data_IF_638848402680
#
_entry.id   IF_638848402680
#
_cell.length_a   1.000
_cell.length_b   1.000
_cell.length_c   1.000
_cell.angle_alpha   90.00
_cell.angle_beta   90.00
_cell.angle_gamma   90.00
#
_symmetry.space_group_name_H-M   'P 1'
#
loop_
_entity.id
_entity.type
_entity.pdbx_description
1 polymer ?
#
# COMPACT_ATOMS: atom_id res chain seq x y z
N UNK A 1 29.18 12.58 6.91
CA UNK A 1 28.36 11.49 6.39
C UNK A 1 27.73 12.04 4.88
N UNK A 2 28.32 11.61 4.04
CA UNK A 2 27.93 12.00 2.56
C UNK A 2 27.26 11.60 2.29
N UNK A 3 26.10 11.31 1.89
CA UNK A 3 24.86 10.85 1.45
C UNK A 3 24.73 11.43 0.08
N UNK A 4 25.71 11.10 -0.50
CA UNK A 4 25.38 11.10 -1.80
C UNK A 4 24.24 10.33 -2.36
N UNK A 5 23.33 11.34 -2.91
CA UNK A 5 22.09 11.20 -3.48
C UNK A 5 22.18 10.12 -5.00
N UNK A 6 21.82 9.06 -4.49
CA UNK A 6 22.24 8.52 -5.51
C UNK A 6 20.89 8.71 -6.76
N UNK A 7 21.13 9.81 -7.80
CA UNK A 7 20.81 9.81 -9.69
C UNK A 7 19.62 9.46 -10.04
N UNK A 8 18.53 10.37 -9.49
CA UNK A 8 17.63 10.55 -10.57
C UNK A 8 16.04 11.61 -9.56
N UNK A 9 15.24 11.95 -10.39
CA UNK A 9 14.31 12.22 -9.12
C UNK A 9 13.58 11.37 -9.17
N UNK A 10 13.34 11.85 -7.05
CA UNK A 10 12.47 10.96 -6.75
C UNK A 10 11.31 11.38 -7.17
N UNK A 11 10.62 10.29 -7.89
CA UNK A 11 9.18 10.51 -8.45
C UNK A 11 8.05 10.07 -7.11
N UNK A 12 7.65 10.13 -5.95
CA UNK A 12 6.91 9.79 -5.16
C UNK A 12 5.69 9.78 -5.53
N UNK A 13 5.50 10.40 -7.01
CA UNK A 13 4.05 10.49 -7.66
C UNK A 13 3.57 9.77 -8.36
N UNK A 14 4.58 8.62 -8.57
CA UNK A 14 4.66 7.39 -9.48
C UNK A 14 4.23 6.03 -8.53
N UNK A 15 4.07 4.67 -9.57
CA UNK A 15 3.96 3.92 -8.80
C UNK A 15 5.18 2.80 -9.54
N UNK A 16 6.55 2.40 -8.79
CA UNK A 16 7.20 1.98 -9.39
C UNK A 16 7.69 0.82 -10.00
N UNK A 17 6.20 -0.31 -8.85
CA UNK A 17 5.89 -1.85 -9.46
C UNK A 17 5.56 -1.66 -10.95
N UNK A 18 4.21 -0.70 -11.13
CA UNK A 18 3.57 -0.79 -11.83
C UNK A 18 4.78 -0.10 -13.67
N UNK A 19 5.52 0.16 -13.31
CA UNK A 19 6.68 0.77 -14.18
C UNK A 19 7.73 -0.50 -14.62
N UNK A 20 7.58 -1.48 -13.49
CA UNK A 20 8.82 -2.27 -13.28
C UNK A 20 7.52 -3.28 -13.88
N UNK A 21 6.91 -3.99 -13.53
CA UNK A 21 5.44 -4.63 -14.45
C UNK A 21 5.81 -4.23 -15.91
N UNK A 22 4.97 -3.18 -16.20
CA UNK A 22 5.35 -2.80 -17.94
C UNK A 22 6.52 -3.52 -18.98
N UNK A 23 7.70 -3.12 -17.87
CA UNK A 23 8.64 -3.33 -18.74
C UNK A 23 9.40 -5.04 -18.39
N UNK A 24 8.69 -6.00 -17.66
CA UNK A 24 8.84 -7.32 -17.56
C UNK A 24 7.51 -7.59 -18.14
N UNK A 25 7.01 -7.44 -19.03
CA UNK A 25 5.74 -8.11 -19.51
C UNK A 25 6.01 -7.74 -20.53
N UNK A 26 6.40 -6.20 -21.27
CA UNK A 26 6.95 -6.00 -22.89
C UNK A 26 8.16 -7.05 -23.05
N UNK A 27 8.99 -7.99 -21.53
CA UNK A 27 10.50 -8.84 -22.08
C UNK A 27 9.83 -10.11 -22.05
N UNK A 28 8.04 -10.21 -21.82
CA UNK A 28 7.32 -11.58 -22.49
C UNK A 28 7.31 -12.36 -20.72
N UNK A 29 7.61 -11.32 -19.62
CA UNK A 29 7.95 -12.26 -18.62
C UNK A 29 6.38 -12.25 -17.93
N UNK A 30 5.77 -13.48 -17.66
CA UNK A 30 4.47 -13.33 -16.57
C UNK A 30 4.83 -12.95 -14.87
N UNK A 31 4.19 -11.98 -14.84
CA UNK A 31 4.51 -10.84 -13.63
C UNK A 31 3.68 -11.22 -12.30
N UNK A 32 4.02 -11.79 -11.35
CA UNK A 32 3.51 -11.99 -10.32
C UNK A 32 3.90 -10.72 -9.13
N UNK A 33 2.50 -10.22 -8.75
CA UNK A 33 3.13 -9.12 -7.80
C UNK A 33 2.31 -9.43 -6.43
N UNK A 34 3.49 -9.75 -5.38
CA UNK A 34 2.99 -10.44 -3.89
C UNK A 34 3.04 -8.81 -3.03
N UNK A 35 2.41 -8.12 -3.18
CA UNK A 35 1.92 -6.38 -2.69
C UNK A 35 2.05 -6.41 -0.81
N UNK A 36 0.95 -7.23 -0.88
CA UNK A 36 0.04 -7.48 0.48
C UNK A 36 0.00 -8.29 1.77
N UNK A 37 0.55 -8.55 2.47
CA UNK A 37 0.56 -9.58 3.73
C UNK A 37 -0.67 -10.16 4.22
N UNK A 38 -0.78 -11.44 4.30
CA UNK A 38 -2.02 -11.84 4.46
C UNK A 38 -2.96 -11.41 5.79
N UNK A 39 -2.15 -10.64 6.43
CA UNK A 39 -3.09 -9.03 7.21
C UNK A 39 -4.35 -8.30 6.60
N UNK A 40 -4.11 -8.10 5.41
CA UNK A 40 -5.06 -7.70 4.71
C UNK A 40 -6.19 -8.39 4.62
N UNK A 41 -5.85 -9.86 4.35
CA UNK A 41 -7.37 -10.81 3.66
C UNK A 41 -8.55 -10.39 4.44
N UNK A 42 -8.45 -10.34 5.81
CA UNK A 42 -9.90 -9.76 6.02
C UNK A 42 -10.72 -8.55 5.45
N UNK A 43 -9.86 -7.74 5.18
CA UNK A 43 -10.16 -6.00 5.44
C UNK A 43 -10.93 -6.29 3.27
N UNK A 44 -9.90 -6.88 3.16
CA UNK A 44 -9.94 -7.64 1.30
C UNK A 44 -11.50 -8.44 1.09
N UNK A 45 -11.48 -9.25 2.07
CA UNK A 45 -13.00 -9.96 2.21
C UNK A 45 -13.88 -9.26 2.51
N UNK A 46 -14.07 -8.55 3.43
CA UNK A 46 -15.04 -7.93 4.24
C UNK A 46 -15.32 -6.62 3.14
N UNK A 47 -14.18 -6.24 2.20
CA UNK A 47 -15.02 -5.39 1.02
C UNK A 47 -15.59 -5.79 -0.04
N UNK A 48 -17.42 -5.37 0.03
CA UNK A 48 -17.58 -5.93 -0.95
C UNK A 48 -18.20 -4.49 -2.35
N UNK A 49 -17.86 -3.29 -1.71
CA UNK A 49 -17.61 -2.54 -2.61
C UNK A 49 -17.04 -2.25 -3.58
N UNK A 50 -15.46 -3.01 -3.41
CA UNK A 50 -13.99 -2.58 -4.42
C UNK A 50 -13.70 -1.01 -3.73
N UNK A 51 -14.06 -0.49 -3.29
CA UNK A 51 -13.27 0.83 -2.55
C UNK A 51 -11.62 0.36 -1.85
N UNK A 52 -11.83 -0.11 -1.46
CA UNK A 52 -10.41 -0.89 -0.71
C UNK A 52 -9.49 -1.25 -2.05
N UNK A 53 -9.87 -1.70 -2.88
CA UNK A 53 -8.54 -1.93 -4.21
C UNK A 53 -8.55 -0.70 -4.59
N UNK A 54 -9.74 0.32 -4.83
CA UNK A 54 -9.38 1.23 -6.03
C UNK A 54 -8.81 2.38 -4.98
N UNK A 55 -8.76 2.66 -3.94
CA UNK A 55 -8.01 3.32 -2.98
C UNK A 55 -6.39 2.73 -2.95
N UNK A 56 -6.12 1.38 -2.91
CA UNK A 56 -5.03 1.19 -2.88
C UNK A 56 -3.71 0.93 -4.36
N UNK A 57 -5.04 0.99 -5.69
CA UNK A 57 -4.88 1.03 -6.52
C UNK A 57 -3.63 2.76 -6.89
N UNK A 58 -5.15 3.47 -6.54
CA UNK A 58 -4.62 4.90 -6.53
C UNK A 58 -3.73 5.97 -5.75
N UNK A 59 -3.09 5.40 -4.51
CA UNK A 59 -2.35 5.51 -3.91
C UNK A 59 -1.10 5.20 -4.24
N UNK A 60 -0.03 6.35 -4.19
CA UNK A 60 1.07 6.59 -5.44
C UNK A 60 2.29 6.00 -4.15
N UNK A 61 3.84 5.38 -4.70
CA UNK A 61 4.35 5.11 -3.64
C UNK A 61 5.03 6.39 -2.48
N UNK A 62 4.83 7.38 -2.88
CA UNK A 62 5.37 8.22 -1.71
C UNK A 62 4.54 8.37 -0.30
N UNK A 63 3.15 8.88 -1.30
CA UNK A 63 1.96 8.41 0.22
C UNK A 63 2.50 7.06 1.02
N UNK A 64 2.54 5.83 0.06
CA UNK A 64 2.83 4.74 1.13
C UNK A 64 3.64 4.76 1.66
N UNK A 65 5.03 5.59 1.41
CA UNK A 65 6.24 6.04 2.41
C UNK A 65 5.76 6.68 3.68
N UNK A 66 5.51 7.75 3.51
CA UNK A 66 4.68 8.39 4.53
C UNK A 66 3.83 7.72 5.30
N UNK A 67 2.71 6.92 4.90
CA UNK A 67 1.76 5.95 5.89
C UNK A 67 3.06 5.12 6.77
N UNK A 68 4.09 4.72 6.14
CA UNK A 68 4.67 3.55 6.85
C UNK A 68 6.02 4.41 7.95
N UNK A 69 5.76 6.04 7.68
CA UNK A 69 6.99 6.65 9.09
C UNK A 69 5.69 6.94 9.74
N UNK A 70 4.76 7.05 9.92
CA UNK A 70 3.78 7.43 11.10
C UNK A 70 3.34 6.44 11.41
N UNK A 71 2.01 6.66 12.36
CA UNK A 71 1.30 5.48 13.24
C UNK A 71 0.00 5.02 12.16
N UNK A 72 -0.73 4.37 13.63
CA UNK A 72 -1.75 3.44 13.19
C UNK A 72 -2.94 4.64 13.18
N UNK A 73 -3.06 5.60 14.18
CA UNK A 73 -4.34 6.69 13.69
C UNK A 73 -4.13 7.66 12.23
N UNK A 74 -2.93 8.13 11.90
CA UNK A 74 -2.87 8.53 10.91
C UNK A 74 -3.08 7.98 9.34
N UNK A 75 -2.88 6.25 9.33
CA UNK A 75 -3.02 5.55 8.54
C UNK A 75 -4.58 5.53 8.23
N UNK A 76 -5.18 5.31 9.84
CA UNK A 76 -6.46 5.21 10.07
C UNK A 76 -7.39 6.34 9.08
N UNK A 77 -7.17 7.84 9.78
CA UNK A 77 -7.95 9.08 9.04
C UNK A 77 -7.12 9.28 7.27
N UNK A 78 -6.14 9.45 7.40
CA UNK A 78 -5.55 9.57 5.89
C UNK A 78 -5.42 8.66 4.69
N UNK A 79 -5.25 7.08 5.56
CA UNK A 79 -5.67 6.46 4.47
C UNK A 79 -7.17 5.62 4.08
N UNK A 80 -7.65 4.96 5.12
CA UNK A 80 -8.95 4.56 5.38
C UNK A 80 -9.86 6.06 5.20
N UNK A 81 -9.78 7.19 6.03
CA UNK A 81 -10.67 8.02 6.01
C UNK A 81 -11.21 8.86 4.52
N UNK A 82 -10.21 8.48 4.06
CA UNK A 82 -10.49 8.97 2.16
C UNK A 82 -11.75 8.47 1.70
N UNK A 83 -12.26 7.30 1.54
CA UNK A 83 -13.53 6.51 1.38
C UNK A 83 -14.29 6.70 2.49
N UNK A 84 -15.95 6.94 2.61
CA UNK A 84 -16.44 5.98 3.71
C UNK A 84 -16.42 4.68 3.99
N UNK A 85 -16.55 4.00 2.59
CA UNK A 85 -16.63 2.22 3.00
C UNK A 85 -15.22 2.02 3.17
N UNK A 86 -14.33 2.59 2.75
CA UNK A 86 -12.91 2.39 3.53
C UNK A 86 -12.69 2.86 4.72
N UNK A 87 -13.38 4.03 5.48
CA UNK A 87 -13.57 4.34 7.05
C UNK A 87 -14.30 2.96 7.58
N UNK A 88 -15.15 2.64 7.25
CA UNK A 88 -16.43 1.55 7.70
C UNK A 88 -15.65 0.10 8.08
N UNK A 89 -14.74 -0.04 6.96
CA UNK A 89 -13.70 -1.36 7.09
C UNK A 89 -13.04 -1.37 8.15
N UNK A 90 -12.81 -0.53 8.82
CA UNK A 90 -11.86 -0.19 9.97
C UNK A 90 -12.12 0.05 10.91
N UNK A 91 -13.99 -0.05 11.29
CA UNK A 91 -14.15 1.27 12.27
C UNK A 91 -13.98 0.21 13.72
N UNK A 92 -14.06 -0.59 13.37
CA UNK A 92 -13.75 -1.98 15.20
C UNK A 92 -12.91 -2.17 15.12
N UNK A 93 -11.24 -1.86 14.13
CA UNK A 93 -10.05 -1.87 14.61
C UNK A 93 -9.64 -1.11 15.49
N UNK A 94 -8.61 -1.17 15.92
CA UNK A 94 -7.38 -0.35 16.36
C UNK A 94 -6.56 -0.12 16.10
N UNK A 95 -6.33 2.09 16.31
CA UNK A 95 -4.76 1.84 15.19
C UNK A 95 -3.51 0.92 15.87
N UNK A 96 -3.37 -0.18 16.74
CA UNK A 96 -2.24 -0.67 16.86
C UNK A 96 -2.12 -2.25 15.53
N UNK A 97 -3.60 -2.67 15.47
CA UNK A 97 -4.33 -3.85 14.00
C UNK A 97 -3.94 -2.78 13.03
N UNK A 98 -4.42 -1.62 12.99
CA UNK A 98 -4.34 -0.91 11.79
C UNK A 98 -2.59 -0.65 11.47
N UNK A 99 -2.08 -0.61 12.51
CA UNK A 99 -0.43 -0.44 12.19
C UNK A 99 0.51 -1.77 11.91
N UNK A 100 -0.16 -2.84 12.68
CA UNK A 100 0.57 -4.25 12.34
C UNK A 100 -0.19 -4.74 10.86
N UNK A 101 -0.68 -3.96 10.01
CA UNK A 101 -0.51 -4.31 8.54
C UNK A 101 0.82 -4.21 7.51
N UNK A 102 1.21 -5.05 6.82
CA UNK A 102 2.20 -6.07 6.36
C UNK A 102 2.18 -5.61 5.20
N UNK A 103 3.58 -5.54 4.14
CA UNK A 103 3.35 -5.69 2.90
C UNK A 103 3.98 -7.38 2.90
N UNK A 104 3.42 -7.30 1.39
CA UNK A 104 3.99 -9.37 1.11
C UNK A 104 5.16 -9.61 1.51
N UNK A 105 6.31 -8.81 1.22
CA UNK A 105 7.90 -9.13 1.57
C UNK A 105 8.15 -9.39 2.91
N UNK A 106 6.85 -8.68 3.76
CA UNK A 106 7.14 -8.77 5.26
C UNK A 106 6.29 -9.86 5.69
N UNK A 107 5.55 -10.68 5.63
CA UNK A 107 4.96 -11.68 6.07
C UNK A 107 5.55 -12.96 6.03
N UNK A 108 5.73 -13.64 7.14
CA UNK A 108 6.10 -14.86 7.83
C UNK A 108 5.48 -16.18 7.53
N UNK A 109 4.63 -15.95 7.09
CA UNK A 109 3.77 -17.13 5.90
C UNK A 109 4.38 -16.75 4.37
#
# INVERSE_FOLDING_TARGET
CNLQRLDGPVTGNGKIINELEGIFEGAGWNVIKVMWGSRWDELLRKDTSGKLIQLMNETVDGDYQTFKSKDGAYVREHFFGKYPETAALVADWTDEQIWALNRGGHDPK
#
